data_IF_982928549081
#
_entry.id   IF_982928549081
#
_cell.length_a   1.000
_cell.length_b   1.000
_cell.length_c   1.000
_cell.angle_alpha   90.00
_cell.angle_beta   90.00
_cell.angle_gamma   90.00
#
_symmetry.space_group_name_H-M   'P 1'
#
loop_
_entity.id
_entity.type
_entity.pdbx_description
1 polymer ?
#
# COMPACT_ATOMS: atom_id res chain seq x y z
N UNK A 1 -24.55 -2.36 15.55
CA UNK A 1 -24.32 -3.99 16.31
C UNK A 1 -23.70 -4.87 15.90
N UNK A 2 -23.96 -5.63 14.49
CA UNK A 2 -23.00 -6.77 14.43
C UNK A 2 -21.12 -6.37 13.55
N UNK A 3 -20.66 -5.26 13.67
CA UNK A 3 -19.45 -4.63 14.06
C UNK A 3 -18.89 -5.11 15.40
N UNK A 4 -19.68 -4.30 16.69
CA UNK A 4 -19.66 -4.75 17.60
C UNK A 4 -18.74 -6.52 18.30
N UNK A 5 -19.84 -7.51 17.73
CA UNK A 5 -20.50 -9.37 17.50
C UNK A 5 -18.89 -9.38 17.03
N UNK A 6 -18.73 -8.71 15.92
CA UNK A 6 -17.32 -8.93 15.65
C UNK A 6 -15.81 -9.00 15.88
N UNK A 7 -15.97 -8.73 17.04
CA UNK A 7 -14.27 -7.97 18.02
C UNK A 7 -14.67 -8.99 18.41
N UNK A 8 -12.77 -9.56 18.70
CA UNK A 8 -12.26 -10.61 19.33
C UNK A 8 -10.87 -10.38 18.92
N UNK A 9 -9.75 -11.30 19.55
CA UNK A 9 -8.50 -11.10 19.65
C UNK A 9 -7.63 -11.44 18.59
N UNK A 10 -8.67 -12.44 17.49
CA UNK A 10 -8.06 -12.51 15.99
C UNK A 10 -8.25 -11.02 15.33
N UNK A 11 -9.55 -10.60 15.64
CA UNK A 11 -10.59 -9.19 14.96
C UNK A 11 -10.43 -8.03 16.21
N UNK A 12 -9.25 -7.32 16.84
CA UNK A 12 -9.54 -6.41 18.03
C UNK A 12 -9.87 -4.95 17.19
N UNK A 13 -10.13 -5.11 16.05
CA UNK A 13 -10.74 -3.63 14.92
C UNK A 13 -10.65 -3.64 14.14
N UNK A 14 -12.12 -3.36 14.09
CA UNK A 14 -13.32 -3.35 12.78
C UNK A 14 -13.54 -1.89 12.54
N UNK A 15 -13.34 -1.41 10.94
CA UNK A 15 -13.64 -0.05 10.49
C UNK A 15 -15.10 -0.05 9.20
N UNK A 16 -16.02 1.01 9.19
CA UNK A 16 -16.42 0.91 8.53
C UNK A 16 -17.05 2.49 8.40
N UNK A 17 -16.86 2.32 6.87
CA UNK A 17 -17.59 3.67 6.02
C UNK A 17 -19.32 4.01 5.47
N UNK A 18 -19.59 5.02 5.68
CA UNK A 18 -21.19 5.34 5.28
C UNK A 18 -20.73 7.12 4.74
N UNK A 19 -22.04 7.30 4.28
CA UNK A 19 -22.35 8.88 4.43
C UNK A 19 -23.48 9.00 4.98
N UNK A 20 -23.68 10.33 5.87
CA UNK A 20 -24.49 10.74 6.38
C UNK A 20 -25.67 11.25 5.76
N UNK A 21 -26.67 10.43 6.33
CA UNK A 21 -28.33 11.25 5.79
C UNK A 21 -28.34 12.32 5.90
N UNK A 22 -29.06 13.33 4.53
CA UNK A 22 -29.33 14.30 4.64
C UNK A 22 -28.10 15.54 4.03
N UNK A 23 -27.01 15.34 3.83
CA UNK A 23 -26.28 16.05 3.29
C UNK A 23 -26.71 17.06 1.95
N UNK A 24 -26.57 18.14 2.35
CA UNK A 24 -26.94 19.14 1.00
C UNK A 24 -25.76 18.57 -0.54
N UNK A 25 -26.28 18.62 -1.42
CA UNK A 25 -25.75 18.76 -2.50
C UNK A 25 -24.27 19.27 -2.46
N UNK A 26 -23.29 18.51 -2.91
CA UNK A 26 -21.97 20.05 -2.84
C UNK A 26 -20.95 19.32 -1.98
N UNK A 27 -21.64 19.17 -0.73
CA UNK A 27 -20.51 18.52 0.35
C UNK A 27 -20.51 17.23 0.36
N UNK A 28 -18.98 16.21 0.09
CA UNK A 28 -18.62 15.40 0.05
C UNK A 28 -18.03 14.52 1.11
N UNK A 29 -18.62 15.22 2.41
CA UNK A 29 -17.97 14.87 3.83
C UNK A 29 -18.70 13.46 4.02
N UNK A 30 -17.74 12.25 3.89
CA UNK A 30 -17.97 10.95 4.39
C UNK A 30 -17.61 10.48 5.65
N UNK A 31 -17.75 9.44 6.44
CA UNK A 31 -17.68 9.20 7.79
C UNK A 31 -17.08 7.54 7.81
N UNK A 32 -16.39 7.67 8.87
CA UNK A 32 -15.47 6.21 9.02
C UNK A 32 -16.00 6.00 10.51
N UNK A 33 -16.44 4.96 10.84
CA UNK A 33 -17.04 4.68 12.58
C UNK A 33 -15.87 3.53 12.66
N UNK A 34 -14.73 3.75 13.41
CA UNK A 34 -13.95 2.80 14.06
C UNK A 34 -14.32 2.10 15.69
N UNK A 35 -14.68 0.48 15.41
CA UNK A 35 -14.84 0.01 16.38
C UNK A 35 -13.64 -1.04 16.98
N UNK A 36 -13.75 -0.66 18.44
CA UNK A 36 -12.89 -1.66 18.85
C UNK A 36 -13.27 -1.66 20.99
N UNK A 37 -12.29 -2.73 21.26
CA UNK A 37 -12.53 -3.36 22.79
C UNK A 37 -11.58 -3.14 23.92
N UNK A 38 -11.85 -2.95 25.06
CA UNK A 38 -11.19 -3.03 26.53
C UNK A 38 -10.16 -1.70 26.52
N UNK A 39 -9.32 -1.29 25.77
CA UNK A 39 -8.53 -0.16 25.76
C UNK A 39 -8.82 0.96 24.85
N UNK A 40 -9.01 2.22 24.89
CA UNK A 40 -9.05 3.58 24.02
C UNK A 40 -7.74 3.58 23.10
N UNK A 41 -8.25 3.86 21.71
CA UNK A 41 -7.23 4.10 20.65
C UNK A 41 -6.80 5.41 20.81
N UNK A 42 -5.17 6.02 20.63
CA UNK A 42 -5.22 7.50 21.11
C UNK A 42 -5.33 7.88 19.48
N UNK A 43 -5.46 9.28 19.19
CA UNK A 43 -5.95 10.01 17.94
C UNK A 43 -4.55 9.82 17.63
N UNK A 44 -3.38 10.30 18.57
CA UNK A 44 -2.66 11.09 17.68
C UNK A 44 -1.19 9.19 16.84
N UNK A 45 -2.07 8.10 17.23
CA UNK A 45 -2.00 6.68 16.34
C UNK A 45 -2.67 6.73 15.46
N UNK A 46 -4.49 7.38 15.50
CA UNK A 46 -4.72 6.95 14.39
C UNK A 46 -4.88 7.99 13.41
N UNK A 47 -4.74 9.07 13.58
CA UNK A 47 -5.00 10.31 13.07
C UNK A 47 -3.48 10.06 11.72
N UNK A 48 -2.24 10.17 11.94
CA UNK A 48 -1.64 10.04 11.11
C UNK A 48 -1.56 8.96 10.05
N UNK A 49 -2.43 7.56 10.52
CA UNK A 49 -2.79 6.56 9.89
C UNK A 49 -3.58 7.28 8.59
N UNK A 50 -4.73 7.29 9.08
CA UNK A 50 -5.54 8.01 8.49
C UNK A 50 -5.03 8.89 7.32
N UNK A 51 -4.45 10.45 7.14
CA UNK A 51 -4.07 10.88 6.40
C UNK A 51 -3.08 10.69 5.79
N UNK A 52 -1.77 9.45 6.08
CA UNK A 52 -1.26 8.89 5.04
C UNK A 52 -1.79 8.10 4.42
N UNK A 53 -2.81 7.73 4.09
CA UNK A 53 -3.66 6.81 3.32
C UNK A 53 -4.38 7.78 2.57
N UNK A 54 -4.42 9.27 2.26
CA UNK A 54 -5.00 10.17 1.86
C UNK A 54 -6.14 10.89 2.31
N UNK A 55 -7.05 10.54 3.75
CA UNK A 55 -7.88 10.97 4.32
C UNK A 55 -7.58 12.37 4.84
N UNK A 56 -8.53 13.48 4.71
CA UNK A 56 -8.10 15.34 5.76
C UNK A 56 -9.65 14.40 6.08
N UNK A 57 -9.27 13.97 7.71
CA UNK A 57 -9.91 14.14 8.95
C UNK A 57 -10.34 15.67 9.15
N UNK A 58 -11.69 16.23 9.53
CA UNK A 58 -12.00 17.01 9.51
C UNK A 58 -12.54 17.27 11.15
N UNK A 59 -13.19 16.09 11.83
CA UNK A 59 -13.36 15.87 12.77
C UNK A 59 -13.69 14.41 13.49
N UNK A 60 -13.50 14.85 15.00
CA UNK A 60 -14.21 12.77 15.72
C UNK A 60 -14.82 13.03 16.95
N UNK A 61 -15.82 12.14 16.72
CA UNK A 61 -17.02 12.03 17.67
C UNK A 61 -16.64 10.46 18.59
N UNK A 62 -15.85 10.72 20.20
CA UNK A 62 -16.30 9.22 20.55
C UNK A 62 -17.13 8.85 20.82
N UNK A 63 -17.27 7.50 21.10
CA UNK A 63 -18.38 6.71 22.02
C UNK A 63 -17.86 6.11 22.08
N UNK A 64 -18.42 5.82 24.05
CA UNK A 64 -18.09 4.74 24.65
C UNK A 64 -18.90 3.87 25.17
N UNK A 65 -19.60 2.76 24.99
CA UNK A 65 -20.44 1.85 25.25
C UNK A 65 -19.96 0.58 26.80
N UNK A 66 -20.97 0.71 27.04
CA UNK A 66 -20.13 -0.53 28.15
C UNK A 66 -21.64 -1.76 28.32
N UNK A 67 -20.87 -2.81 28.01
CA UNK A 67 -21.63 -4.27 28.24
C UNK A 67 -22.15 -4.29 29.47
N UNK A 68 -23.50 -5.42 29.68
CA UNK A 68 -23.60 -5.88 31.30
C UNK A 68 -22.68 -6.35 32.17
N UNK A 69 -21.81 -6.98 30.75
CA UNK A 69 -20.79 -7.80 31.67
C UNK A 69 -19.35 -7.56 32.13
N UNK A 70 -19.57 -6.00 32.16
CA UNK A 70 -18.15 -4.71 32.57
C UNK A 70 -16.89 -4.80 31.45
N UNK A 71 -17.38 -5.49 29.86
CA UNK A 71 -16.85 -4.75 28.78
C UNK A 71 -17.13 -3.89 27.96
N UNK A 72 -15.62 -3.06 27.66
CA UNK A 72 -16.15 -1.85 27.27
C UNK A 72 -15.57 -1.92 26.04
N UNK A 73 -16.60 -1.11 25.02
CA UNK A 73 -16.72 -0.75 23.81
C UNK A 73 -16.15 0.60 23.11
N UNK A 74 -15.53 0.85 22.16
CA UNK A 74 -15.04 2.29 21.70
C UNK A 74 -15.75 2.69 20.13
N UNK A 75 -16.24 3.54 20.01
CA UNK A 75 -16.65 3.74 18.54
C UNK A 75 -15.94 5.35 18.57
N UNK A 76 -14.92 5.46 17.09
CA UNK A 76 -14.51 6.42 17.17
C UNK A 76 -15.34 6.77 15.47
N UNK A 77 -16.05 7.95 15.49
CA UNK A 77 -16.61 8.04 14.41
C UNK A 77 -15.80 10.01 13.42
N UNK A 78 -15.27 9.39 12.64
CA UNK A 78 -14.44 10.29 11.91
C UNK A 78 -15.30 11.04 10.89
N UNK A 79 -15.26 12.47 10.83
CA UNK A 79 -16.17 13.13 9.48
C UNK A 79 -14.82 13.18 8.65
N UNK A 80 -14.79 13.07 7.47
CA UNK A 80 -13.60 13.34 6.22
C UNK A 80 -14.04 13.80 5.06
N UNK A 81 -12.92 14.11 4.34
CA UNK A 81 -13.03 14.55 3.14
C UNK A 81 -11.70 13.99 2.57
N UNK A 82 -12.14 13.36 1.16
CA UNK A 82 -10.82 13.34 0.37
C UNK A 82 -9.60 14.20 0.20
N UNK A 83 -8.64 13.86 0.23
CA UNK A 83 -7.05 14.93 -0.10
C UNK A 83 -7.82 15.31 -1.70
N UNK A 84 -7.51 16.53 -1.98
CA UNK A 84 -7.79 17.21 -3.46
C UNK A 84 -7.44 16.18 -4.43
N UNK A 85 -8.27 16.02 -5.32
CA UNK A 85 -8.63 14.88 -6.88
C UNK A 85 -9.02 13.71 -6.75
N UNK A 86 -9.01 13.36 -5.46
CA UNK A 86 -9.61 12.17 -5.30
C UNK A 86 -11.09 12.13 -5.08
N UNK A 87 -11.88 11.23 -6.02
CA UNK A 87 -13.39 10.86 -5.88
C UNK A 87 -13.26 9.44 -5.25
N UNK A 88 -13.90 9.72 -3.83
CA UNK A 88 -14.19 8.37 -3.22
C UNK A 88 -15.51 7.34 -3.28
N UNK A 89 -15.01 6.22 -3.50
CA UNK A 89 -16.56 5.35 -3.17
C UNK A 89 -15.73 4.29 -2.05
N UNK A 90 -17.43 4.71 -1.36
CA UNK A 90 -17.34 3.64 -0.19
C UNK A 90 -17.34 2.33 -0.70
N UNK A 91 -17.64 1.46 -1.59
CA UNK A 91 -17.58 0.55 -1.45
C UNK A 91 -16.03 0.07 -2.22
N UNK A 92 -15.30 0.49 -2.55
CA UNK A 92 -13.75 0.68 -2.77
C UNK A 92 -12.90 0.64 -1.32
N UNK A 93 -13.58 1.99 -0.49
CA UNK A 93 -12.93 2.39 0.99
C UNK A 93 -13.11 0.71 1.61
N UNK A 94 -14.91 0.15 1.82
CA UNK A 94 -14.44 -0.55 2.76
C UNK A 94 -13.50 -1.90 2.68
N UNK A 95 -13.50 -2.20 1.11
CA UNK A 95 -12.65 -3.63 1.12
C UNK A 95 -11.76 -3.09 0.79
N UNK A 96 -10.37 -1.85 0.62
CA UNK A 96 -9.18 -1.83 -0.04
C UNK A 96 -8.72 -1.09 1.57
N UNK A 97 -9.41 0.01 1.73
CA UNK A 97 -9.01 0.86 2.84
C UNK A 97 -8.82 0.27 4.35
N UNK A 98 -9.75 -0.43 4.21
CA UNK A 98 -10.06 -1.51 5.79
C UNK A 98 -8.74 -2.45 6.14
N UNK A 99 -8.66 -2.85 5.20
CA UNK A 99 -7.49 -4.05 5.00
C UNK A 99 -6.25 -3.42 5.43
N UNK A 100 -5.84 -2.49 4.78
CA UNK A 100 -5.18 -1.77 4.93
C UNK A 100 -4.79 -0.67 6.24
N UNK A 101 -5.61 -0.37 6.81
CA UNK A 101 -5.42 0.08 7.84
C UNK A 101 -5.54 -0.84 9.27
N UNK A 102 -5.87 -1.61 8.91
CA UNK A 102 -5.76 -2.75 10.12
C UNK A 102 -4.53 -3.84 10.10
N UNK A 103 -4.06 -3.68 9.32
CA UNK A 103 -2.80 -3.68 8.60
C UNK A 103 -1.48 -2.65 8.57
N UNK A 104 -1.46 -1.83 8.74
CA UNK A 104 -0.65 -0.89 9.51
C UNK A 104 -0.68 -0.71 10.97
N UNK A 105 -2.02 -0.74 11.51
CA UNK A 105 -2.15 -0.73 12.92
C UNK A 105 -1.77 -1.89 13.64
N UNK A 106 -1.26 -2.96 13.24
CA UNK A 106 -0.95 -4.44 13.83
C UNK A 106 0.68 -4.42 13.42
N UNK A 107 0.93 -3.32 12.25
CA UNK A 107 2.59 -3.36 12.48
C UNK A 107 3.28 -3.80 11.25
N UNK A 108 1.47 -4.30 9.94
CA UNK A 108 1.91 -5.42 9.12
C UNK A 108 2.49 -5.14 8.12
N UNK A 109 2.60 -3.55 8.37
CA UNK A 109 2.99 -2.30 7.03
C UNK A 109 3.40 -1.11 7.62
N UNK A 110 4.00 -0.38 7.14
CA UNK A 110 4.61 0.59 7.79
C UNK A 110 4.16 2.03 7.41
N UNK A 111 3.84 2.64 8.27
CA UNK A 111 2.57 4.16 8.23
C UNK A 111 3.43 5.22 7.88
N UNK A 112 3.20 5.17 6.49
CA UNK A 112 3.87 6.65 5.81
C UNK A 112 3.71 6.98 4.22
N UNK A 113 3.84 7.76 3.54
CA UNK A 113 3.39 8.58 2.42
C UNK A 113 3.21 7.56 1.24
N UNK A 114 3.49 6.57 1.01
CA UNK A 114 3.33 5.45 0.06
C UNK A 114 1.84 4.83 0.29
N UNK A 115 1.32 4.50 1.59
CA UNK A 115 -0.05 4.74 1.99
C UNK A 115 -1.06 4.74 1.14
N UNK A 116 -0.57 6.22 0.58
CA UNK A 116 -2.04 6.82 -0.26
C UNK A 116 -2.11 6.16 -1.53
N UNK A 117 -1.51 5.38 -2.36
CA UNK A 117 -1.60 4.63 -3.30
C UNK A 117 -2.40 3.36 -2.62
N UNK A 118 -2.74 3.05 -1.89
CA UNK A 118 -4.07 2.46 -1.42
C UNK A 118 -5.75 3.17 -2.04
N UNK A 119 -5.52 4.34 -1.91
CA UNK A 119 -7.03 5.14 -2.80
C UNK A 119 -6.17 5.68 -3.85
N UNK A 120 -5.11 6.41 -4.00
CA UNK A 120 -4.87 6.93 -5.60
C UNK A 120 -5.05 6.06 -6.68
N UNK A 121 -4.26 4.48 -6.09
CA UNK A 121 -3.71 3.94 -7.47
C UNK A 121 -4.62 2.61 -7.07
N UNK A 122 -6.15 2.40 -5.92
CA UNK A 122 -6.71 1.16 -5.78
C UNK A 122 -5.52 -0.01 -5.54
N UNK A 123 -4.38 0.10 -4.69
CA UNK A 123 -3.97 -1.04 -4.82
C UNK A 123 -3.50 -1.54 -3.59
N UNK A 124 -3.74 -2.95 -3.06
CA UNK A 124 -4.01 -3.49 -1.64
C UNK A 124 -2.46 -3.05 -1.01
N UNK A 125 -2.95 -2.74 0.61
CA UNK A 125 -1.64 -2.79 1.10
C UNK A 125 -0.33 -3.52 0.91
N UNK A 126 -0.20 -5.32 0.31
CA UNK A 126 0.76 -5.66 0.19
C UNK A 126 1.45 -5.36 -1.25
N UNK A 127 0.80 -4.70 -1.97
CA UNK A 127 1.35 -3.87 -3.42
C UNK A 127 1.65 -2.75 -3.14
N UNK A 128 1.50 -1.92 -2.66
CA UNK A 128 1.75 -0.90 -2.03
C UNK A 128 3.19 -1.08 -0.88
N UNK A 129 3.71 -1.99 0.01
CA UNK A 129 4.66 -2.80 0.60
C UNK A 129 5.65 -3.13 -0.45
N UNK A 130 5.09 -3.57 -1.32
CA UNK A 130 6.09 -4.21 -2.87
C UNK A 130 6.81 -3.22 -3.24
N UNK A 131 6.11 -2.03 -3.44
CA UNK A 131 6.64 -0.66 -4.00
C UNK A 131 7.65 0.16 -3.09
N UNK A 132 7.36 0.54 -1.73
CA UNK A 132 8.24 0.32 -0.53
C UNK A 132 9.24 -0.30 -0.87
N UNK A 133 9.07 -1.78 -0.96
CA UNK A 133 10.49 -2.71 -0.70
C UNK A 133 11.54 -2.48 -1.55
N UNK A 134 11.27 -2.07 -3.02
CA UNK A 134 11.68 -1.23 -4.07
C UNK A 134 12.20 0.29 -3.45
N UNK A 135 11.76 0.94 -3.07
CA UNK A 135 12.31 2.18 -2.73
C UNK A 135 13.46 2.11 -1.56
N UNK A 136 13.12 0.99 -0.96
CA UNK A 136 13.91 0.99 0.25
C UNK A 136 15.06 0.48 -0.61
N UNK A 137 15.57 -0.12 -1.42
CA UNK A 137 16.29 -0.75 -2.12
C UNK A 137 17.40 0.66 -3.01
N UNK A 138 16.27 1.19 -3.53
CA UNK A 138 16.68 2.53 -4.41
C UNK A 138 17.75 2.88 -3.53
N UNK A 139 17.19 3.75 -1.79
CA UNK A 139 17.59 4.23 -0.95
C UNK A 139 19.27 3.59 -0.49
N UNK A 140 19.06 1.97 -0.29
CA UNK A 140 20.28 1.18 -0.28
C UNK A 140 21.50 1.61 -1.25
N UNK A 141 20.99 1.81 -2.67
CA UNK A 141 21.59 2.00 -3.67
C UNK A 141 22.40 3.30 -4.18
N UNK A 142 21.94 4.44 -3.45
CA UNK A 142 22.52 5.30 -3.22
C UNK A 142 21.74 6.27 -4.71
N UNK A 143 20.46 5.98 -4.96
CA UNK A 143 19.68 6.57 -5.93
C UNK A 143 19.74 8.20 -5.70
N UNK A 144 19.65 9.01 -4.97
CA UNK A 144 19.92 10.24 -4.39
C UNK A 144 18.21 10.52 -4.05
N UNK A 145 17.62 10.04 -4.04
CA UNK A 145 15.80 10.66 -3.67
C UNK A 145 15.67 9.95 -2.34
N UNK A 146 14.54 11.03 -1.47
CA UNK A 146 14.40 10.57 -0.06
C UNK A 146 13.27 9.76 -0.34
N UNK A 147 12.55 9.24 0.20
CA UNK A 147 10.88 7.99 0.44
C UNK A 147 10.23 8.86 0.02
N UNK A 148 10.10 9.77 0.52
CA UNK A 148 8.77 10.82 0.63
C UNK A 148 8.75 11.39 -1.22
N UNK A 149 9.79 11.63 -1.54
CA UNK A 149 9.75 11.97 -2.75
C UNK A 149 9.06 11.10 -3.35
N UNK A 150 10.03 9.97 -3.52
CA UNK A 150 9.59 8.63 -4.48
C UNK A 150 8.21 8.10 -3.94
N UNK A 151 7.68 8.32 -3.06
CA UNK A 151 6.30 8.44 -2.99
C UNK A 151 5.40 9.26 -3.23
N UNK A 152 5.63 10.47 -3.53
CA UNK A 152 4.92 11.11 -4.48
C UNK A 152 4.71 11.43 -5.45
N UNK A 153 5.65 10.84 -6.13
CA UNK A 153 6.16 10.02 -7.83
C UNK A 153 5.39 9.06 -7.93
N UNK A 154 5.30 7.96 -7.26
CA UNK A 154 4.04 7.17 -7.20
C UNK A 154 2.67 7.64 -7.24
N UNK A 155 2.39 8.72 -6.79
CA UNK A 155 1.25 8.91 -6.48
C UNK A 155 0.78 10.11 -7.69
N UNK A 156 1.59 10.94 -7.82
CA UNK A 156 1.68 11.81 -8.91
C UNK A 156 1.43 10.81 -10.06
N UNK A 157 1.96 9.71 -10.41
CA UNK A 157 1.72 8.55 -11.59
C UNK A 157 1.05 7.21 -11.26
N UNK A 158 -0.09 7.28 -10.68
CA UNK A 158 -0.59 6.06 -10.31
C UNK A 158 -1.05 5.47 -11.85
N UNK A 159 -1.29 5.32 -12.70
CA UNK A 159 -1.60 4.29 -14.10
C UNK A 159 -0.18 3.58 -14.20
N UNK A 160 1.60 4.30 -13.64
CA UNK A 160 2.07 3.89 -13.93
C UNK A 160 2.76 2.72 -13.10
N UNK A 161 1.94 3.23 -11.34
CA UNK A 161 2.04 2.49 -10.07
C UNK A 161 1.26 1.19 -10.47
N UNK A 162 0.32 1.30 -11.16
CA UNK A 162 -0.58 0.01 -11.07
C UNK A 162 0.17 -0.96 -12.03
N UNK A 163 0.39 -0.18 -13.18
CA UNK A 163 1.44 -1.09 -14.35
C UNK A 163 2.38 -1.94 -13.73
N UNK A 164 3.35 -1.66 -13.24
CA UNK A 164 4.33 -2.13 -12.88
C UNK A 164 4.28 -3.00 -11.66
N UNK A 165 3.13 -2.53 -10.87
CA UNK A 165 2.44 -4.28 -9.60
C UNK A 165 1.90 -4.89 -10.78
N UNK A 166 1.36 -4.61 -11.83
CA UNK A 166 1.25 -5.63 -12.79
C UNK A 166 2.12 -6.35 -13.28
N UNK A 167 3.21 -5.84 -13.87
CA UNK A 167 4.23 -6.51 -14.48
C UNK A 167 4.89 -7.31 -13.23
N UNK A 168 5.29 -6.94 -12.17
CA UNK A 168 5.66 -7.84 -11.07
C UNK A 168 4.33 -8.89 -10.96
N UNK A 169 3.21 -8.89 -10.88
CA UNK A 169 2.67 -9.99 -10.73
C UNK A 169 2.58 -11.24 -11.90
N UNK A 170 2.74 -10.25 -13.03
CA UNK A 170 2.83 -11.54 -14.15
C UNK A 170 3.69 -11.95 -14.44
N UNK A 171 5.47 -11.62 -13.94
CA UNK A 171 6.81 -12.35 -13.42
C UNK A 171 7.00 -13.39 -12.63
N UNK A 172 5.77 -13.15 -11.91
CA UNK A 172 6.24 -13.90 -11.07
C UNK A 172 5.25 -15.01 -9.66
N UNK A 173 3.55 -14.65 -10.12
CA UNK A 173 2.68 -15.30 -10.01
C UNK A 173 1.96 -15.92 -11.34
N UNK A 174 1.78 -15.47 -12.08
CA UNK A 174 1.13 -15.74 -13.43
C UNK A 174 2.44 -16.89 -14.52
N UNK A 175 3.67 -16.60 -13.73
CA UNK A 175 4.63 -17.64 -14.46
C UNK A 175 4.69 -18.68 -14.24
N UNK A 176 3.64 -18.97 -12.65
CA UNK A 176 3.25 -20.41 -12.27
C UNK A 176 2.12 -21.49 -12.90
N UNK A 177 1.49 -20.79 -13.96
CA UNK A 177 0.03 -20.69 -14.41
C UNK A 177 0.29 -21.15 -15.88
N UNK A 178 1.23 -19.52 -16.43
CA UNK A 178 1.24 -19.80 -17.84
C UNK A 178 2.09 -19.83 -18.36
N UNK A 179 2.94 -20.88 -18.99
CA UNK A 179 4.07 -21.29 -19.86
C UNK A 179 4.02 -20.89 -21.13
N UNK A 180 5.59 -20.36 -21.50
CA UNK A 180 6.16 -20.00 -23.02
C UNK A 180 5.57 -19.07 -23.39
N UNK A 181 5.38 -18.57 -24.83
CA UNK A 181 4.85 -17.54 -25.61
C UNK A 181 4.20 -16.59 -25.22
N UNK A 182 2.99 -17.02 -24.55
CA UNK A 182 1.69 -16.00 -23.50
C UNK A 182 2.35 -15.45 -22.32
N UNK A 183 3.01 -15.90 -21.88
CA UNK A 183 3.54 -14.99 -20.43
C UNK A 183 4.72 -13.89 -21.62
N UNK A 184 5.62 -14.54 -21.62
CA UNK A 184 6.41 -13.32 -22.67
C UNK A 184 6.04 -12.24 -23.45
N UNK A 185 4.95 -12.80 -24.22
CA UNK A 185 4.19 -11.50 -24.89
C UNK A 185 3.31 -10.78 -24.03
N UNK A 186 2.47 -11.44 -22.82
CA UNK A 186 2.06 -10.59 -21.78
C UNK A 186 3.14 -9.59 -21.11
N UNK A 187 4.66 -9.93 -20.41
CA UNK A 187 5.39 -9.60 -20.22
C UNK A 187 5.75 -8.03 -21.47
N UNK A 188 5.82 -8.25 -22.19
CA UNK A 188 6.38 -7.24 -23.35
C UNK A 188 5.27 -6.43 -23.15
N UNK A 189 4.26 -6.60 -23.70
CA UNK A 189 2.51 -5.93 -24.07
C UNK A 189 2.59 -5.01 -22.28
N UNK A 190 3.30 -5.18 -21.37
CA UNK A 190 3.22 -4.91 -19.84
C UNK A 190 4.48 -3.89 -20.12
N UNK A 191 5.48 -4.15 -20.42
CA UNK A 191 6.23 -3.42 -19.85
C UNK A 191 6.70 -1.83 -21.62
N UNK A 192 6.31 -2.26 -22.46
CA UNK A 192 5.81 -1.60 -23.86
C UNK A 192 4.57 -0.27 -23.46
N UNK A 193 3.82 -0.33 -22.61
CA UNK A 193 2.82 -0.02 -21.88
C UNK A 193 3.72 1.19 -21.01
N UNK A 194 4.23 0.21 -19.76
CA UNK A 194 4.86 1.02 -19.23
C UNK A 194 5.78 2.19 -19.60
N UNK A 195 6.54 1.90 -20.88
CA UNK A 195 7.86 2.67 -21.41
C UNK A 195 6.64 3.84 -22.31
N UNK A 196 5.68 3.80 -22.95
CA UNK A 196 4.89 4.05 -23.67
C UNK A 196 4.20 5.86 -22.49
N UNK A 197 3.81 4.66 -21.24
CA UNK A 197 3.71 6.03 -20.42
C UNK A 197 4.59 6.88 -19.60
N UNK A 198 5.83 6.27 -19.15
CA UNK A 198 6.89 7.01 -19.16
C UNK A 198 7.41 8.35 -19.95
N UNK A 199 7.24 8.17 -21.68
CA UNK A 199 7.23 9.33 -22.67
C UNK A 199 6.82 10.17 -22.04
N UNK A 200 5.32 10.36 -21.12
CA UNK A 200 4.50 11.83 -21.03
C UNK A 200 5.32 12.12 -19.83
N UNK A 201 5.94 11.64 -18.74
CA UNK A 201 6.48 12.05 -17.91
C UNK A 201 7.76 13.72 -17.94
N UNK A 202 7.28 14.69 -17.56
CA UNK A 202 7.62 16.30 -17.79
C UNK A 202 8.76 16.03 -16.85
N UNK A 203 8.77 15.71 -15.91
CA UNK A 203 9.74 15.36 -14.44
C UNK A 203 10.81 14.81 -14.79
N UNK A 204 11.81 15.22 -15.09
CA UNK A 204 13.57 14.20 -14.97
C UNK A 204 13.37 13.32 -13.98
N UNK A 205 13.59 13.90 -12.78
CA UNK A 205 13.72 13.14 -11.49
C UNK A 205 12.36 12.12 -11.47
N UNK A 206 10.95 12.89 -11.57
CA UNK A 206 10.27 11.04 -11.51
C UNK A 206 9.88 10.44 -12.61
N UNK A 207 10.51 10.49 -13.75
CA UNK A 207 11.06 10.02 -14.64
C UNK A 207 12.53 9.11 -14.83
N UNK A 208 13.32 9.37 -13.75
CA UNK A 208 14.43 8.61 -13.40
C UNK A 208 13.57 7.53 -12.18
N UNK A 209 13.08 7.86 -11.57
CA UNK A 209 12.66 7.29 -10.58
C UNK A 209 11.69 6.28 -10.85
N UNK A 210 10.63 5.98 -11.61
CA UNK A 210 10.00 5.49 -12.62
C UNK A 210 10.93 4.09 -13.30
N UNK A 211 11.12 4.70 -14.39
CA UNK A 211 12.24 3.77 -14.88
C UNK A 211 12.97 2.84 -13.62
N UNK A 212 13.62 3.58 -13.09
CA UNK A 212 14.30 2.74 -11.77
C UNK A 212 13.20 1.34 -11.54
N UNK A 213 12.07 2.05 -10.90
CA UNK A 213 10.92 0.57 -10.86
C UNK A 213 11.10 -0.32 -11.50
N UNK A 214 11.10 -0.13 -12.94
CA UNK A 214 11.04 -0.98 -13.90
C UNK A 214 12.22 -1.97 -13.93
N UNK A 215 13.54 -1.03 -14.11
CA UNK A 215 14.71 -1.76 -14.08
C UNK A 215 14.90 -2.73 -13.16
N UNK A 216 14.44 -2.45 -11.57
CA UNK A 216 14.49 -3.69 -10.87
C UNK A 216 13.05 -4.63 -10.82
N UNK A 217 12.04 -4.60 -11.62
CA UNK A 217 11.47 -5.30 -11.33
C UNK A 217 12.41 -6.52 -12.41
N UNK A 218 12.35 -5.99 -13.49
CA UNK A 218 13.20 -6.75 -14.81
C UNK A 218 14.59 -7.15 -13.83
N UNK A 219 15.26 -6.76 -13.07
CA UNK A 219 15.97 -7.44 -12.68
C UNK A 219 15.58 -8.38 -11.21
N UNK A 220 14.94 -8.47 -11.31
CA UNK A 220 14.38 -9.46 -9.88
C UNK A 220 14.05 -10.94 -10.69
N UNK A 221 14.87 -11.42 -10.06
CA UNK A 221 15.46 -13.06 -10.51
C UNK A 221 13.82 -13.98 -9.31
N UNK A 222 14.33 -13.92 -8.72
CA UNK A 222 13.33 -14.16 -7.62
C UNK A 222 13.04 -14.11 -6.28
N UNK A 223 11.59 -13.91 -5.41
CA UNK A 223 10.99 -13.16 -4.68
C UNK A 223 10.51 -14.60 -3.76
N UNK A 224 10.26 -14.21 -2.66
CA UNK A 224 9.42 -14.61 -0.96
C UNK A 224 7.59 -14.30 -1.57
N UNK A 225 7.50 -13.10 -2.12
CA UNK A 225 6.18 -12.90 -2.08
C UNK A 225 5.14 -13.31 -1.79
N UNK A 226 5.13 -14.48 -2.75
CA UNK A 226 4.04 -15.48 -2.80
C UNK A 226 3.84 -16.91 -1.75
N UNK A 227 5.12 -16.29 -0.77
CA UNK A 227 5.28 -17.92 0.04
C UNK A 227 4.37 -17.29 1.28
N UNK A 228 4.14 -18.42 1.64
CA UNK A 228 3.22 -18.50 2.95
C UNK A 228 3.93 -18.85 3.83
N UNK A 229 3.79 -18.82 5.49
CA UNK A 229 4.30 -19.57 6.52
C UNK A 229 3.48 -21.11 6.54
N UNK A 230 4.16 -21.91 7.74
CA UNK A 230 2.84 -22.94 7.96
C UNK A 230 1.18 -22.93 8.18
N UNK A 231 1.12 -21.76 8.94
CA UNK A 231 -0.63 -21.50 8.88
C UNK A 231 -1.02 -21.05 7.79
N UNK A 232 -0.55 -20.61 6.42
CA UNK A 232 -1.05 -20.30 4.77
C UNK A 232 -0.71 -18.84 4.97
N UNK A 233 -0.66 -18.25 6.00
CA UNK A 233 -0.22 -16.68 6.00
C UNK A 233 0.97 -16.05 5.09
N UNK A 234 0.90 -15.08 4.71
CA UNK A 234 1.52 -14.37 3.77
C UNK A 234 2.94 -14.36 4.66
N UNK A 235 4.17 -14.27 4.28
CA UNK A 235 5.67 -14.48 5.21
C UNK A 235 5.25 -12.77 5.10
N UNK A 236 6.04 -11.94 6.82
CA UNK A 236 5.91 -10.53 7.18
C UNK A 236 6.88 -9.79 6.59
N UNK A 237 8.01 -10.68 5.49
CA UNK A 237 8.66 -10.01 4.85
C UNK A 237 9.37 -10.01 3.64
N UNK A 238 9.57 -8.96 2.69
CA UNK A 238 9.78 -9.70 1.37
C UNK A 238 11.18 -10.00 0.93
N UNK A 239 11.82 -10.74 0.05
CA UNK A 239 13.13 -11.11 -0.38
C UNK A 239 13.27 -11.01 -1.90
N UNK A 240 13.87 -10.14 -2.28
CA UNK A 240 14.33 -9.91 -3.76
C UNK A 240 15.80 -10.94 -4.10
N UNK A 241 15.90 -11.46 -4.73
CA UNK A 241 17.34 -11.59 -5.42
C UNK A 241 17.33 -11.51 -6.89
N UNK A 242 18.43 -10.53 -6.90
CA UNK A 242 18.64 -9.39 -7.94
C UNK A 242 19.40 -10.06 -8.82
N UNK A 243 19.54 -9.91 -10.84
CA UNK A 243 20.79 -9.63 -11.26
C UNK A 243 21.44 -7.83 -11.51
N UNK A 244 22.49 -7.75 -10.72
CA UNK A 244 22.94 -6.54 -10.58
C UNK A 244 23.85 -6.15 -11.62
N UNK A 245 23.70 -6.77 -12.91
CA UNK A 245 24.45 -6.65 -13.99
C UNK A 245 22.77 -5.89 -14.86
N UNK A 246 21.89 -5.56 -14.54
CA UNK A 246 21.03 -5.57 -15.18
C UNK A 246 20.03 -3.86 -14.41
N UNK A 247 20.96 -3.75 -13.68
CA UNK A 247 20.43 -2.18 -12.71
C UNK A 247 21.45 -1.40 -13.19
N UNK A 248 21.13 -0.47 -14.13
CA UNK A 248 21.72 1.01 -14.32
C UNK A 248 22.88 1.30 -12.76
N UNK A 249 23.82 1.80 -13.40
CA UNK A 249 24.47 3.21 -12.45
C UNK A 249 24.90 2.28 -10.64
N UNK A 250 24.64 0.83 -10.56
CA UNK A 250 25.02 0.68 -9.44
C UNK A 250 26.45 0.73 -8.60
N UNK A 251 27.21 0.77 -7.41
CA UNK A 251 28.69 1.44 -7.30
C UNK A 251 29.40 -0.25 -7.96
N UNK A 252 30.43 0.23 -8.11
CA UNK A 252 31.14 -1.16 -8.32
C UNK A 252 32.12 -1.36 -7.36
N UNK A 253 32.63 -2.35 -7.11
CA UNK A 253 32.43 -3.64 -7.88
C UNK A 253 30.94 -4.32 -7.78
N UNK A 254 30.55 -4.48 -8.94
CA UNK A 254 28.51 -5.07 -8.82
C UNK A 254 29.04 -6.22 -8.46
N UNK A 255 28.31 -6.75 -7.19
CA UNK A 255 28.67 -8.26 -7.37
C UNK A 255 27.91 -9.48 -8.31
N UNK A 256 27.94 -10.59 -8.27
CA UNK A 256 26.95 -11.46 -9.37
C UNK A 256 25.50 -11.68 -9.11
N UNK A 257 25.37 -11.73 -8.05
CA UNK A 257 24.05 -11.53 -7.30
C UNK A 257 23.69 -10.90 -6.12
N UNK A 258 22.89 -10.12 -6.03
CA UNK A 258 22.22 -9.85 -4.81
C UNK A 258 21.20 -10.18 -4.23
N UNK A 259 20.95 -10.30 -3.19
CA UNK A 259 19.51 -10.72 -2.16
C UNK A 259 19.76 -9.32 -1.16
N UNK A 260 18.08 -8.88 -1.19
CA UNK A 260 17.53 -7.90 -0.47
C UNK A 260 16.72 -8.13 0.08
N UNK A 261 16.08 -7.79 1.64
CA UNK A 261 15.42 -8.30 2.54
C UNK A 261 14.84 -7.31 3.09
N UNK A 262 13.25 -7.30 2.82
CA UNK A 262 12.72 -6.10 3.76
C UNK A 262 11.71 -6.61 4.71
N UNK A 263 11.76 -5.51 5.98
CA UNK A 263 10.49 -6.33 6.73
C UNK A 263 10.24 -4.44 7.18
N UNK A 264 8.80 -4.49 7.59
CA UNK A 264 8.19 -3.43 8.68
C UNK A 264 8.80 -3.37 9.65
N UNK A 265 9.26 -4.61 10.07
CA UNK A 265 9.38 -4.64 12.00
C UNK A 265 11.12 -4.51 12.10
N UNK A 266 11.95 -4.30 10.86
CA UNK A 266 13.27 -4.12 11.28
C UNK A 266 13.29 -2.72 10.95
N UNK A 267 13.67 -1.88 11.62
CA UNK A 267 14.90 -0.55 11.42
C UNK A 267 15.84 -0.45 10.91
#
# INVERSE_FOLDING_TARGET
MQHLLSLNEKNPLVMSFYQPLGQVSGQRELHCKLYHADTPLALSDVLPILENLGLRVLGEFPYRLRHNGGREFWIHDFAFTAAEGLELDIQQLNDTLQDAFVHIVRGDAENDAFNRLVLTAGLPWRDVALLRAYARYMKQIRLGFDLGYIASTLNNHTDIARELTRLFKTRFYLARKLSGDDLEDKQQRLEHAILSALDDVQVLNEDRILRRYLDLIKATLRTNFYQTDANGHNKSYFSFKFNPHLIPELPKPVPKFEIFVYSPRVE
#
